data_IF_961642828789
#
_entry.id   IF_961642828789
#
_cell.length_a   1.000
_cell.length_b   1.000
_cell.length_c   1.000
_cell.angle_alpha   90.00
_cell.angle_beta   90.00
_cell.angle_gamma   90.00
#
_symmetry.space_group_name_H-M   'P 1'
#
loop_
_entity.id
_entity.type
_entity.pdbx_description
1 polymer ?
#
# COMPACT_ATOMS: atom_id res chain seq x y z
N UNK A 1 44.92 -22.71 31.16
CA UNK A 1 44.91 -23.21 29.83
C UNK A 1 43.43 -23.57 29.39
N UNK A 2 42.55 -24.58 30.26
CA UNK A 2 41.74 -25.36 29.23
C UNK A 2 40.77 -24.16 29.72
N UNK A 3 40.31 -23.29 30.64
CA UNK A 3 39.39 -22.36 30.73
C UNK A 3 39.49 -21.02 29.61
N UNK A 4 40.22 -21.07 29.43
CA UNK A 4 40.98 -20.04 27.85
C UNK A 4 40.45 -20.40 27.34
N UNK A 5 40.53 -21.56 26.48
CA UNK A 5 40.10 -22.12 25.37
C UNK A 5 38.31 -22.26 25.43
N UNK A 6 37.74 -22.36 26.49
CA UNK A 6 35.88 -22.90 26.40
C UNK A 6 35.96 -21.18 26.42
N UNK A 7 36.18 -20.37 26.93
CA UNK A 7 36.25 -18.61 26.77
C UNK A 7 36.29 -18.09 25.01
N UNK A 8 37.46 -18.61 24.78
CA UNK A 8 37.44 -18.19 23.05
C UNK A 8 36.46 -19.37 22.31
N UNK A 9 36.38 -20.41 22.36
CA UNK A 9 35.05 -21.20 22.07
C UNK A 9 33.52 -20.45 21.98
N UNK A 10 33.44 -20.18 23.19
CA UNK A 10 32.39 -19.48 23.17
C UNK A 10 32.08 -18.07 22.32
N UNK A 11 33.27 -16.96 22.51
CA UNK A 11 33.18 -16.12 21.68
C UNK A 11 32.88 -16.50 20.22
N UNK A 12 33.90 -17.29 19.29
CA UNK A 12 33.42 -18.17 18.47
C UNK A 12 32.18 -17.92 17.61
N UNK A 13 31.61 -18.89 19.09
CA UNK A 13 29.98 -19.44 18.60
C UNK A 13 29.35 -18.48 18.30
N UNK A 14 29.65 -17.18 19.81
CA UNK A 14 28.17 -16.09 19.12
C UNK A 14 28.86 -15.23 18.10
N UNK A 15 29.97 -15.12 17.84
CA UNK A 15 30.04 -14.03 16.67
C UNK A 15 29.80 -14.94 15.26
N UNK A 16 29.98 -16.42 15.34
CA UNK A 16 29.17 -16.91 14.38
C UNK A 16 28.00 -16.58 14.16
N UNK A 17 27.50 -17.11 15.35
CA UNK A 17 25.68 -16.69 15.14
C UNK A 17 25.59 -15.71 15.20
N UNK A 18 25.78 -14.80 15.45
CA UNK A 18 25.50 -12.98 14.97
C UNK A 18 25.61 -13.15 13.60
N UNK A 19 26.88 -13.33 13.41
CA UNK A 19 27.35 -12.91 11.32
C UNK A 19 25.97 -14.09 10.94
N UNK A 20 26.25 -14.88 10.71
CA UNK A 20 24.82 -15.86 10.72
C UNK A 20 23.49 -14.88 10.38
N UNK A 21 23.31 -14.04 11.67
CA UNK A 21 21.97 -13.56 11.78
C UNK A 21 21.93 -12.23 10.80
N UNK A 22 23.22 -11.79 11.18
CA UNK A 22 23.14 -10.40 10.49
C UNK A 22 23.29 -9.93 8.56
N UNK A 23 24.43 -11.22 8.68
CA UNK A 23 25.18 -10.87 7.22
C UNK A 23 24.13 -12.27 6.45
N UNK A 24 23.96 -13.31 6.41
CA UNK A 24 23.61 -14.22 5.62
C UNK A 24 22.50 -13.79 4.97
N UNK A 25 22.10 -13.54 3.34
CA UNK A 25 20.77 -13.39 2.92
C UNK A 25 19.56 -14.64 3.01
N UNK A 26 18.49 -14.00 3.42
CA UNK A 26 17.57 -15.30 3.71
C UNK A 26 16.80 -16.00 2.48
N UNK A 27 17.20 -15.14 1.38
CA UNK A 27 16.72 -15.90 0.45
C UNK A 27 17.63 -15.88 -0.70
N UNK A 28 17.61 -16.61 -2.09
CA UNK A 28 18.64 -16.08 -3.03
C UNK A 28 18.06 -15.03 -3.90
N UNK A 29 18.90 -14.53 -4.93
CA UNK A 29 18.94 -13.42 -5.68
C UNK A 29 17.55 -13.96 -6.42
N UNK A 30 16.80 -13.41 -6.21
CA UNK A 30 15.59 -13.40 -7.13
C UNK A 30 15.32 -12.55 -8.44
N UNK A 31 14.43 -11.99 -9.41
CA UNK A 31 14.59 -11.22 -10.58
C UNK A 31 13.50 -9.80 -9.84
N UNK A 32 13.57 -8.90 -10.04
CA UNK A 32 13.20 -7.49 -9.40
C UNK A 32 13.98 -6.71 -8.74
N UNK A 33 13.40 -5.54 -8.14
CA UNK A 33 14.04 -4.43 -7.73
C UNK A 33 14.35 -5.01 -6.36
N UNK A 34 15.66 -4.86 -5.58
CA UNK A 34 16.40 -4.50 -4.63
C UNK A 34 15.74 -4.97 -3.51
N UNK A 35 14.89 -3.89 -3.43
CA UNK A 35 14.21 -3.52 -2.14
C UNK A 35 13.16 -3.21 -2.29
N UNK A 36 12.05 -4.05 -1.10
CA UNK A 36 10.52 -4.62 -1.07
C UNK A 36 9.99 -3.39 -0.02
N UNK A 37 8.24 -3.54 0.09
CA UNK A 37 7.93 -2.82 1.24
C UNK A 37 7.11 -4.04 2.27
N UNK A 38 7.55 -4.01 3.74
CA UNK A 38 6.77 -4.27 4.32
C UNK A 38 5.83 -4.17 4.96
N UNK A 39 4.22 -4.66 5.20
CA UNK A 39 3.07 -4.04 5.50
C UNK A 39 3.24 -3.87 6.56
N UNK A 40 2.18 -2.79 7.44
CA UNK A 40 2.19 -3.47 9.02
C UNK A 40 1.34 -4.65 9.79
N UNK A 41 0.66 -5.67 8.72
CA UNK A 41 0.04 -6.67 8.91
C UNK A 41 1.25 -7.95 8.45
N UNK A 42 2.45 -7.65 8.12
CA UNK A 42 3.73 -8.40 8.14
C UNK A 42 3.73 -9.06 6.51
N UNK A 43 2.73 -8.64 6.03
CA UNK A 43 2.96 -8.77 4.73
C UNK A 43 3.96 -8.53 3.65
N UNK A 44 4.63 -8.66 2.76
CA UNK A 44 5.69 -7.88 1.88
C UNK A 44 5.10 -8.08 0.83
N UNK A 45 5.03 -6.90 -0.16
CA UNK A 45 5.05 -6.67 -1.72
C UNK A 45 6.18 -5.63 -2.26
N UNK A 46 5.81 -5.93 -3.54
CA UNK A 46 6.78 -4.77 -4.60
C UNK A 46 6.36 -3.62 -4.68
N UNK A 47 7.49 -2.51 -5.42
CA UNK A 47 6.97 -1.52 -5.04
C UNK A 47 6.58 -0.75 -6.39
N UNK A 48 6.27 0.09 -6.40
CA UNK A 48 5.31 0.96 -7.03
C UNK A 48 6.64 1.77 -7.68
N UNK A 49 6.74 2.56 -9.04
CA UNK A 49 7.81 3.54 -9.56
C UNK A 49 7.84 4.74 -8.57
N UNK A 50 7.05 4.97 -8.50
CA UNK A 50 7.59 6.10 -7.38
C UNK A 50 8.44 5.88 -5.88
N UNK A 51 7.68 4.89 -5.15
CA UNK A 51 9.01 4.25 -4.25
C UNK A 51 10.17 4.17 -4.85
N UNK A 52 10.15 2.90 -6.04
CA UNK A 52 11.26 2.94 -6.62
C UNK A 52 12.60 4.33 -6.73
N UNK A 53 11.46 5.26 -7.20
CA UNK A 53 12.47 6.19 -7.93
C UNK A 53 13.13 7.31 -6.34
N UNK A 54 12.38 7.08 -5.16
CA UNK A 54 12.19 7.65 -3.77
C UNK A 54 13.73 6.68 -3.49
N UNK A 55 13.79 5.77 -3.74
CA UNK A 55 14.75 4.61 -2.97
C UNK A 55 16.24 4.66 -4.55
N UNK A 56 16.33 5.14 -5.27
CA UNK A 56 17.11 5.15 -5.96
C UNK A 56 17.65 6.77 -5.59
N UNK A 57 17.00 7.89 -5.50
CA UNK A 57 17.15 9.19 -4.86
C UNK A 57 18.46 9.63 -4.71
N UNK A 58 19.36 10.30 -4.26
CA UNK A 58 20.50 10.37 -3.75
C UNK A 58 20.49 11.22 -2.20
N UNK A 59 20.47 10.74 -1.34
CA UNK A 59 20.32 11.88 -0.29
C UNK A 59 21.43 12.30 0.44
N UNK A 60 21.37 13.35 1.22
CA UNK A 60 22.41 13.85 1.62
C UNK A 60 22.74 13.05 3.16
N UNK A 61 23.99 12.95 3.78
CA UNK A 61 24.12 12.02 4.99
C UNK A 61 23.07 12.66 6.35
N UNK A 62 22.92 14.21 6.33
CA UNK A 62 22.01 14.57 7.39
C UNK A 62 20.38 15.12 7.23
N UNK A 63 20.32 14.50 5.54
CA UNK A 63 18.84 14.28 5.29
C UNK A 63 17.81 13.39 5.61
N UNK A 64 17.15 14.67 6.15
CA UNK A 64 15.71 13.83 6.78
C UNK A 64 14.43 13.41 6.30
N UNK A 65 15.01 13.57 4.69
CA UNK A 65 13.84 12.82 4.23
C UNK A 65 14.68 11.86 3.12
N UNK A 66 14.99 11.37 3.82
CA UNK A 66 16.33 10.24 3.53
C UNK A 66 15.23 8.94 4.25
N UNK A 67 15.32 7.57 3.00
CA UNK A 67 14.22 6.41 3.46
C UNK A 67 14.95 5.68 4.64
N UNK A 68 14.15 5.01 5.29
CA UNK A 68 14.42 4.16 6.83
C UNK A 68 14.89 3.16 5.77
N UNK A 69 15.38 2.34 5.65
CA UNK A 69 15.81 0.71 5.14
C UNK A 69 15.75 -0.06 6.70
N UNK A 70 15.18 -1.10 6.62
CA UNK A 70 15.46 -2.24 7.72
C UNK A 70 16.08 -3.04 7.34
N UNK A 71 16.90 -3.21 8.73
CA UNK A 71 18.29 -4.32 8.53
C UNK A 71 17.85 -5.95 8.56
N UNK A 72 16.58 -5.90 9.01
CA UNK A 72 15.74 -7.42 9.65
C UNK A 72 14.35 -6.97 9.60
N UNK A 73 13.59 -8.12 8.93
CA UNK A 73 12.07 -8.16 8.94
C UNK A 73 10.98 -7.91 10.37
N UNK A 74 11.35 -8.41 11.12
CA UNK A 74 11.15 -8.28 12.38
C UNK A 74 12.01 -7.12 13.12
N UNK A 75 12.07 -6.25 12.54
CA UNK A 75 12.67 -4.94 13.08
C UNK A 75 11.67 -4.20 13.25
N UNK A 76 11.62 -3.52 13.88
CA UNK A 76 10.39 -2.18 14.24
C UNK A 76 10.92 -0.79 14.17
N UNK A 77 10.40 0.00 13.28
CA UNK A 77 10.80 1.38 13.14
C UNK A 77 10.77 2.32 14.54
N UNK A 78 11.53 3.62 14.46
CA UNK A 78 11.13 4.12 15.68
C UNK A 78 9.85 4.73 16.28
N UNK A 79 9.23 4.61 15.27
CA UNK A 79 7.52 4.39 15.88
C UNK A 79 7.00 3.15 16.31
N UNK A 80 7.66 2.26 16.48
CA UNK A 80 7.61 0.88 16.94
C UNK A 80 6.85 -0.11 15.82
N UNK A 81 6.43 0.01 14.40
CA UNK A 81 6.03 0.07 13.33
C UNK A 81 6.91 -0.79 12.41
N UNK A 82 6.06 -2.31 12.53
CA UNK A 82 6.46 -2.93 11.47
C UNK A 82 7.22 -3.00 10.00
N UNK A 83 6.01 -1.88 9.41
CA UNK A 83 6.57 -1.30 7.95
C UNK A 83 7.88 -0.88 7.69
N UNK A 84 7.75 -0.87 6.46
CA UNK A 84 9.19 -0.20 5.89
C UNK A 84 9.70 -1.15 5.28
N UNK A 85 10.92 0.03 4.03
CA UNK A 85 11.66 -0.77 3.08
C UNK A 85 12.30 -1.85 3.40
N UNK A 86 13.08 -2.87 3.01
CA UNK A 86 13.72 -3.66 3.31
C UNK A 86 14.63 -4.73 1.78
N UNK A 87 15.70 -4.80 2.10
CA UNK A 87 16.15 -5.68 0.95
C UNK A 87 15.78 -7.12 0.47
N UNK A 88 15.24 -7.48 0.14
CA UNK A 88 14.38 -8.28 -0.70
C UNK A 88 14.68 -9.35 -0.11
N UNK A 89 16.48 -10.06 0.02
CA UNK A 89 16.97 -10.62 0.35
C UNK A 89 17.23 -11.04 1.76
N UNK A 90 16.73 -10.37 2.70
CA UNK A 90 16.42 -10.08 3.88
C UNK A 90 15.25 -10.43 4.55
N UNK A 91 13.91 -10.88 3.45
CA UNK A 91 12.80 -11.49 3.34
C UNK A 91 12.57 -13.04 3.99
N UNK A 92 12.08 -13.52 5.27
CA UNK A 92 11.90 -14.64 5.43
C UNK A 92 11.71 -15.09 3.83
N UNK A 93 12.25 -16.65 3.72
CA UNK A 93 12.13 -17.27 2.90
C UNK A 93 10.44 -18.21 3.24
N UNK A 94 9.92 -18.26 3.64
CA UNK A 94 8.65 -18.78 4.17
C UNK A 94 7.14 -17.64 3.70
N UNK A 95 8.11 -16.02 3.75
CA UNK A 95 7.06 -15.35 3.29
C UNK A 95 7.17 -14.76 1.39
N UNK A 96 5.54 -14.85 1.40
CA UNK A 96 5.61 -14.28 -0.36
C UNK A 96 5.78 -12.61 -0.50
N UNK A 97 6.48 -12.48 -1.19
CA UNK A 97 6.55 -11.83 -1.79
C UNK A 97 5.68 -10.98 -2.94
N UNK A 98 3.90 -10.54 -2.38
CA UNK A 98 3.47 -9.68 -3.43
C UNK A 98 3.52 -9.21 -4.55
N UNK A 99 2.90 -8.95 -5.68
CA UNK A 99 2.81 -7.94 -6.49
C UNK A 99 1.90 -6.69 -5.57
N UNK A 100 3.31 -5.51 -5.86
CA UNK A 100 2.39 -4.55 -5.47
C UNK A 100 1.23 -3.93 -5.15
N UNK A 101 0.47 -4.19 -3.79
CA UNK A 101 -0.86 -3.72 -3.53
C UNK A 101 -1.27 -2.89 -2.46
N UNK A 102 -1.43 -1.64 -3.01
CA UNK A 102 -1.03 -0.27 -2.19
C UNK A 102 -2.17 -0.32 -1.20
N UNK A 103 -1.89 -0.68 0.18
CA UNK A 103 -2.83 -0.73 1.09
C UNK A 103 -4.12 0.64 1.37
N UNK A 104 -3.70 1.79 0.89
CA UNK A 104 -3.79 3.34 0.45
C UNK A 104 -5.00 3.09 -0.92
N UNK A 105 -4.42 1.74 -2.03
CA UNK A 105 -5.84 2.01 -3.09
C UNK A 105 -6.76 1.64 -2.37
N UNK A 106 -7.47 0.53 -1.79
CA UNK A 106 -8.61 0.77 -1.48
C UNK A 106 -9.18 1.95 -0.96
N UNK A 107 -9.00 2.62 0.39
CA UNK A 107 -9.35 3.86 0.66
C UNK A 107 -9.17 4.35 -0.44
N UNK A 108 -8.06 5.24 -1.05
CA UNK A 108 -8.49 6.05 -2.46
C UNK A 108 -9.47 5.86 -3.03
N UNK A 109 -9.83 4.44 -3.71
CA UNK A 109 -10.46 4.11 -4.95
C UNK A 109 -11.90 4.27 -3.81
N UNK A 110 -12.02 4.00 -3.02
CA UNK A 110 -13.42 3.84 -1.84
C UNK A 110 -13.89 5.36 -1.87
N UNK A 111 -12.68 6.47 -1.48
CA UNK A 111 -13.04 7.80 -1.36
C UNK A 111 -13.23 8.57 -2.40
N UNK A 112 -12.60 8.14 -3.76
CA UNK A 112 -12.80 8.65 -4.94
C UNK A 112 -14.35 8.10 -5.63
N UNK A 113 -14.52 6.62 -5.07
CA UNK A 113 -15.71 6.20 -5.57
C UNK A 113 -17.18 7.15 -4.99
N UNK A 114 -16.50 7.19 -3.26
CA UNK A 114 -18.05 7.77 -3.04
C UNK A 114 -17.97 9.27 -2.90
N UNK A 115 -16.62 10.22 -3.68
CA UNK A 115 -16.61 11.51 -4.52
C UNK A 115 -17.65 11.25 -6.37
N UNK A 116 -16.84 10.70 -6.60
CA UNK A 116 -17.96 10.31 -8.52
C UNK A 116 -19.23 10.09 -7.98
N UNK A 117 -19.65 8.79 -7.00
CA UNK A 117 -21.04 8.43 -6.67
C UNK A 117 -22.15 9.76 -6.28
N UNK A 118 -21.30 11.09 -5.49
CA UNK A 118 -22.15 12.37 -5.16
C UNK A 118 -22.20 13.24 -6.15
N UNK A 119 -21.07 13.19 -7.15
CA UNK A 119 -20.79 14.22 -7.90
C UNK A 119 -21.49 14.14 -9.64
N UNK A 120 -22.41 12.85 -9.73
CA UNK A 120 -22.86 12.09 -10.75
C UNK A 120 -23.94 12.02 -10.40
N UNK A 121 -24.71 12.39 -9.30
CA UNK A 121 -25.82 11.79 -8.90
C UNK A 121 -26.86 12.45 -9.53
N UNK A 122 -26.99 13.10 -10.63
CA UNK A 122 -27.98 14.09 -11.65
C UNK A 122 -27.33 13.91 -12.95
N UNK A 123 -26.19 14.02 -13.24
CA UNK A 123 -25.54 13.94 -14.43
C UNK A 123 -24.05 13.34 -14.28
N UNK A 124 -23.30 13.35 -15.33
CA UNK A 124 -22.00 12.78 -15.65
C UNK A 124 -21.40 13.40 -14.99
N UNK A 125 -19.91 13.26 -14.41
CA UNK A 125 -18.99 14.35 -13.90
C UNK A 125 -17.96 14.37 -14.29
N UNK A 126 -16.78 15.55 -14.65
CA UNK A 126 -15.53 15.35 -14.54
C UNK A 126 -14.18 15.17 -13.46
N UNK A 127 -13.39 15.34 -13.95
CA UNK A 127 -12.29 14.90 -12.92
C UNK A 127 -12.17 16.43 -12.02
N UNK A 128 -12.46 17.57 -12.22
CA UNK A 128 -12.85 18.56 -11.47
C UNK A 128 -13.73 18.37 -10.36
N UNK A 129 -14.75 17.62 -11.13
CA UNK A 129 -15.98 17.89 -9.64
C UNK A 129 -15.52 16.96 -9.10
N UNK A 130 -15.53 15.60 -9.22
CA UNK A 130 -14.51 14.70 -8.51
C UNK A 130 -13.63 15.19 -7.45
N UNK A 131 -12.29 15.47 -7.58
CA UNK A 131 -11.24 16.27 -6.82
C UNK A 131 -12.12 17.11 -5.60
N UNK A 132 -13.18 18.17 -5.98
CA UNK A 132 -13.63 19.10 -5.34
C UNK A 132 -14.88 18.26 -4.35
N UNK A 133 -15.32 17.62 -4.60
CA UNK A 133 -16.37 16.71 -3.72
C UNK A 133 -15.47 15.47 -2.57
N UNK A 134 -14.11 14.69 -3.37
CA UNK A 134 -12.83 14.38 -3.03
C UNK A 134 -12.15 14.94 -1.51
N UNK A 135 -12.23 16.36 -1.85
CA UNK A 135 -11.20 17.39 -1.17
C UNK A 135 -12.60 17.28 0.41
N UNK A 136 -13.64 18.00 0.06
CA UNK A 136 -14.76 18.06 0.84
C UNK A 136 -15.18 16.85 1.98
N UNK A 137 -14.30 15.50 1.32
CA UNK A 137 -14.99 14.64 1.97
C UNK A 137 -14.05 14.32 3.24
N UNK A 138 -12.70 13.85 2.52
CA UNK A 138 -11.31 13.75 3.29
C UNK A 138 -9.90 14.70 3.60
N UNK A 139 -10.27 16.15 3.35
CA UNK A 139 -9.17 17.34 3.63
C UNK A 139 -8.21 17.18 3.02
N UNK A 140 -8.12 17.00 1.55
CA UNK A 140 -7.09 15.94 1.05
C UNK A 140 -7.41 16.33 -0.35
N UNK A 141 -7.28 17.23 -1.48
CA UNK A 141 -7.03 17.23 -2.80
C UNK A 141 -6.16 15.49 -3.32
N UNK A 142 -7.11 15.30 -3.69
CA UNK A 142 -6.52 14.17 -4.90
C UNK A 142 -5.72 14.15 -6.07
N UNK A 143 -4.92 13.43 -6.74
CA UNK A 143 -4.08 13.67 -7.60
C UNK A 143 -4.69 13.25 -8.53
N UNK A 144 -4.12 13.94 -10.16
CA UNK A 144 -5.04 13.45 -11.11
C UNK A 144 -5.06 11.75 -11.64
N UNK A 145 -3.68 11.53 -11.25
CA UNK A 145 -3.14 9.83 -11.38
C UNK A 145 -4.08 8.74 -10.41
N UNK A 146 -4.36 9.47 -8.87
CA UNK A 146 -5.44 8.62 -7.87
C UNK A 146 -6.56 8.73 -8.81
N UNK A 147 -6.67 9.93 -9.46
CA UNK A 147 -8.33 9.86 -10.35
C UNK A 147 -8.51 8.71 -11.03
N UNK A 148 -7.34 9.10 -11.89
CA UNK A 148 -7.33 8.13 -12.89
C UNK A 148 -7.26 6.72 -12.83
N UNK A 149 -6.38 6.22 -12.27
CA UNK A 149 -5.84 4.67 -11.64
C UNK A 149 -7.32 3.89 -11.44
N UNK A 150 -8.36 5.19 -10.01
CA UNK A 150 -9.42 4.61 -9.42
C UNK A 150 -10.72 4.44 -10.43
N UNK A 151 -10.97 5.45 -11.18
CA UNK A 151 -11.70 5.65 -12.34
C UNK A 151 -11.40 4.23 -13.44
N UNK A 152 -10.57 3.98 -13.46
CA UNK A 152 -9.91 2.49 -14.40
C UNK A 152 -10.16 1.41 -13.72
N UNK A 153 -10.20 1.40 -12.74
CA UNK A 153 -10.22 0.01 -11.54
C UNK A 153 -11.77 0.30 -11.68
N UNK A 154 -12.50 0.91 -11.19
CA UNK A 154 -13.91 0.74 -10.75
C UNK A 154 -14.49 0.62 -12.49
N UNK A 155 -14.10 1.17 -13.63
CA UNK A 155 -14.81 0.94 -14.71
C UNK A 155 -14.19 -0.47 -15.17
N UNK A 156 -12.79 -1.16 -15.06
CA UNK A 156 -12.81 -3.06 -15.15
C UNK A 156 -13.75 -3.82 -14.45
N UNK A 157 -14.30 -3.01 -13.09
CA UNK A 157 -15.06 -4.29 -12.61
C UNK A 157 -16.71 -3.44 -12.38
N UNK A 158 -17.07 -2.99 -13.72
CA UNK A 158 -18.28 -2.41 -13.71
C UNK A 158 -19.17 -1.87 -13.44
N UNK A 159 -18.30 -0.79 -12.10
CA UNK A 159 -19.26 0.12 -11.08
C UNK A 159 -19.51 1.11 -12.02
N UNK A 160 -18.30 1.82 -12.79
CA UNK A 160 -18.14 3.55 -13.65
C UNK A 160 -18.33 2.88 -15.21
N UNK A 161 -18.91 4.18 -15.93
CA UNK A 161 -18.91 4.10 -17.50
C UNK A 161 -18.44 5.33 -17.69
N UNK A 162 -18.13 5.83 -18.60
CA UNK A 162 -17.31 6.87 -19.60
C UNK A 162 -18.70 7.33 -20.50
N UNK A 163 -18.83 8.64 -20.40
CA UNK A 163 -19.83 9.34 -21.49
C UNK A 163 -19.43 10.56 -21.60
N UNK A 164 -18.43 10.43 -23.26
CA UNK A 164 -17.73 11.27 -23.77
C UNK A 164 -16.12 11.60 -22.67
N UNK A 165 -15.94 12.71 -21.85
CA UNK A 165 -15.12 13.19 -21.36
C UNK A 165 -15.08 13.15 -19.29
N UNK A 166 -16.52 12.88 -19.28
CA UNK A 166 -17.01 12.52 -17.79
C UNK A 166 -17.78 11.46 -17.67
N UNK A 167 -17.86 10.72 -16.99
CA UNK A 167 -18.17 9.59 -15.62
C UNK A 167 -19.23 9.44 -14.76
N UNK A 168 -19.69 8.03 -14.79
CA UNK A 168 -21.11 8.45 -13.86
C UNK A 168 -21.04 6.82 -13.76
N UNK A 169 -22.42 7.02 -12.81
CA UNK A 169 -22.14 5.22 -12.05
C UNK A 169 -22.95 4.27 -13.20
N UNK A 170 -22.21 2.80 -12.92
CA UNK A 170 -23.43 2.37 -13.78
C UNK A 170 -24.49 1.39 -12.64
N UNK A 171 -25.50 0.95 -12.91
CA UNK A 171 -26.60 0.09 -12.14
C UNK A 171 -26.17 -0.38 -11.06
N UNK A 172 -25.15 -1.12 -10.61
CA UNK A 172 -24.50 -1.48 -10.14
C UNK A 172 -23.56 -1.06 -9.43
N UNK A 173 -22.75 -0.03 -9.51
CA UNK A 173 -22.25 1.46 -9.22
C UNK A 173 -23.51 2.12 -8.19
N UNK A 174 -24.52 2.35 -8.38
CA UNK A 174 -25.55 2.90 -8.18
C UNK A 174 -26.28 2.17 -6.71
N UNK A 175 -25.96 0.71 -7.00
CA UNK A 175 -26.74 -0.56 -6.13
C UNK A 175 -25.71 -0.14 -5.02
N UNK A 176 -24.38 -0.44 -5.08
CA UNK A 176 -23.19 -0.42 -4.46
C UNK A 176 -23.08 1.00 -3.68
N UNK A 177 -23.29 1.95 -4.05
CA UNK A 177 -23.73 3.35 -3.29
C UNK A 177 -24.96 3.53 -2.11
N UNK A 178 -26.33 3.15 -2.82
CA UNK A 178 -27.17 2.72 -2.31
C UNK A 178 -27.36 2.14 -0.77
N UNK A 179 -26.61 0.71 -1.08
CA UNK A 179 -26.44 -0.29 -0.10
C UNK A 179 -25.29 0.42 0.83
N UNK A 180 -24.29 1.01 0.59
CA UNK A 180 -23.45 1.88 1.66
C UNK A 180 -24.35 3.28 2.43
N UNK A 181 -24.76 3.78 1.56
CA UNK A 181 -25.78 4.67 2.51
C UNK A 181 -27.04 4.37 3.12
N UNK A 182 -27.47 3.21 2.97
CA UNK A 182 -29.08 2.67 3.88
C UNK A 182 -29.21 2.74 4.94
N UNK A 183 -27.94 2.71 5.62
CA UNK A 183 -28.30 2.52 6.73
C UNK A 183 -27.47 4.01 7.66
N UNK A 184 -27.27 4.90 7.27
CA UNK A 184 -26.33 5.64 7.61
C UNK A 184 -26.63 6.95 6.44
N UNK A 185 -26.09 7.96 7.78
CA UNK A 185 -26.10 9.57 6.52
C UNK A 185 -24.84 9.97 6.84
N UNK A 186 -23.69 9.47 7.73
CA UNK A 186 -22.50 10.15 7.86
C UNK A 186 -21.51 9.64 6.56
N UNK A 187 -21.40 10.65 6.26
CA UNK A 187 -20.24 10.46 4.98
C UNK A 187 -18.65 9.33 5.38
N UNK A 188 -18.54 9.77 6.95
CA UNK A 188 -17.20 8.85 7.06
C UNK A 188 -17.88 7.25 7.05
N UNK A 189 -19.17 7.01 7.57
CA UNK A 189 -19.54 5.71 7.78
C UNK A 189 -19.72 5.36 6.61
N UNK A 190 -20.17 6.23 5.38
CA UNK A 190 -20.42 5.43 4.01
C UNK A 190 -19.19 5.46 3.46
N UNK A 191 -18.52 5.75 3.71
CA UNK A 191 -16.73 6.14 2.83
C UNK A 191 -16.34 4.30 3.90
N UNK A 192 -16.50 4.34 4.66
CA UNK A 192 -16.01 2.95 6.18
C UNK A 192 -17.13 1.94 5.02
N UNK A 193 -18.25 1.56 4.90
CA UNK A 193 -18.74 0.60 3.75
C UNK A 193 -19.01 0.61 2.56
N UNK A 194 -17.97 1.70 2.04
CA UNK A 194 -17.78 1.95 0.04
C UNK A 194 -16.42 0.66 0.30
N UNK A 195 -15.47 1.17 1.20
CA UNK A 195 -13.95 1.05 1.47
C UNK A 195 -14.41 -1.00 1.83
N UNK A 196 -15.09 -1.26 2.26
CA UNK A 196 -15.29 -2.52 2.69
C UNK A 196 -15.90 -3.41 1.33
N UNK A 197 -16.54 -2.63 0.35
CA UNK A 197 -17.06 -3.10 -0.72
C UNK A 197 -16.04 -3.16 -1.60
N UNK A 198 -14.88 -2.31 -1.38
CA UNK A 198 -13.89 -2.31 -2.73
C UNK A 198 -12.97 -3.64 -2.26
N UNK A 199 -12.61 -3.86 -1.36
CA UNK A 199 -12.06 -4.62 -0.47
C UNK A 199 -12.46 -6.35 -1.03
N UNK A 200 -13.51 -6.15 -1.20
CA UNK A 200 -14.44 -7.79 -1.48
C UNK A 200 -14.57 -7.94 -2.97
N UNK A 201 -14.13 -6.72 -3.69
CA UNK A 201 -14.04 -6.71 -5.08
C UNK A 201 -12.79 -7.08 -5.57
N UNK A 202 -12.02 -6.43 -4.66
CA UNK A 202 -10.22 -6.95 -4.97
C UNK A 202 -9.69 -8.47 -3.93
N UNK A 203 -10.48 -9.08 -3.50
CA UNK A 203 -10.39 -10.41 -3.09
C UNK A 203 -11.12 -11.24 -4.06
N UNK A 204 -11.75 -11.32 -4.94
CA UNK A 204 -12.23 -12.08 -6.31
C UNK A 204 -11.34 -12.02 -7.31
N UNK A 205 -9.91 -11.85 -7.15
CA UNK A 205 -9.34 -11.58 -8.32
C UNK A 205 -8.38 -12.98 -8.23
N UNK A 206 -8.58 -14.19 -7.84
CA UNK A 206 -8.09 -15.35 -7.95
C UNK A 206 -8.60 -16.56 -7.71
#
# INVERSE_FOLDING_TARGET
MTILYFIIGIIVIVGLFVYLKYFVPLRPKELGFEYVYVNEDGTVSELDEEDIEYLETEFSPADGARPYIKSRYNELTPDKKKSGFIMRNRVPKRIEIMPYNNPSEGRTISWIYLALSMASETEPTDFNGISMIADGINHAVPTHKEIQTSISWLSEKGLVSKVGKKHTLTAKGRDDYKTASKDTNTLLKIWDNMEQKIKNYAKHCI
#
